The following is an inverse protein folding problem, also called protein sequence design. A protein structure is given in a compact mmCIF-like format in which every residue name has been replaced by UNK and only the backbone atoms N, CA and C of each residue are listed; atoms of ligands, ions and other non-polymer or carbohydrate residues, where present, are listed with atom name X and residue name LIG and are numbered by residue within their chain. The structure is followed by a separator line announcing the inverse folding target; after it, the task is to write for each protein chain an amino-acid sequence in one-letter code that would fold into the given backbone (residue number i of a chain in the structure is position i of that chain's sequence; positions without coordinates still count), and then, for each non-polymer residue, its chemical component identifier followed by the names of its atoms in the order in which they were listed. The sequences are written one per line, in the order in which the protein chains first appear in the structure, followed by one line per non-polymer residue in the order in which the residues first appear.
data_IF_343453792051
#
_entry.id   IF_343453792051
#
_cell.length_a   1.000
_cell.length_b   1.000
_cell.length_c   1.000
_cell.angle_alpha   90.00
_cell.angle_beta   90.00
_cell.angle_gamma   90.00
#
_symmetry.space_group_name_H-M   'P 1'
#
loop_
_entity.id
_entity.type
_entity.pdbx_description
1 polymer ?
#
# COMPACT_ATOMS: atom_id res chain seq x y z
N UNK A 1 -26.72 25.49 56.12
CA UNK A 1 -27.14 23.86 56.79
C UNK A 1 -26.95 25.39 58.48
N UNK A 2 -26.16 25.89 58.67
CA UNK A 2 -26.68 26.65 60.38
C UNK A 2 -27.85 27.44 60.52
N UNK A 3 -28.29 28.28 59.36
CA UNK A 3 -29.73 28.42 59.00
C UNK A 3 -30.58 28.25 59.38
N UNK A 4 -31.03 26.67 59.08
CA UNK A 4 -32.14 25.90 59.29
C UNK A 4 -32.27 25.24 60.49
N UNK A 5 -30.76 24.90 61.15
CA UNK A 5 -30.91 24.76 62.66
C UNK A 5 -31.26 25.82 63.70
N UNK A 6 -30.89 27.09 63.12
CA UNK A 6 -31.50 28.48 64.14
C UNK A 6 -32.84 28.46 63.96
N UNK A 7 -33.39 28.18 63.10
CA UNK A 7 -34.98 28.50 62.74
C UNK A 7 -35.77 27.70 63.34
N UNK A 8 -35.18 26.48 63.74
CA UNK A 8 -36.13 25.19 63.80
C UNK A 8 -35.51 24.80 65.67
N UNK A 9 -35.11 25.38 65.89
CA UNK A 9 -34.55 25.20 67.62
C UNK A 9 -35.39 25.51 68.80
N UNK A 10 -36.31 26.68 68.37
CA UNK A 10 -37.24 26.11 69.63
C UNK A 10 -38.73 25.50 69.40
N UNK A 11 -38.92 25.15 68.12
CA UNK A 11 -39.70 24.04 67.86
C UNK A 11 -38.73 22.25 68.55
N UNK A 12 -37.44 22.28 68.57
CA UNK A 12 -37.10 21.16 69.02
C UNK A 12 -36.54 21.11 70.35
N UNK A 13 -36.55 22.32 71.15
CA UNK A 13 -36.85 22.31 72.67
C UNK A 13 -38.17 22.17 73.23
N UNK A 14 -39.30 22.44 72.51
CA UNK A 14 -40.34 22.09 72.63
C UNK A 14 -41.29 20.57 72.79
N UNK A 15 -40.50 20.01 71.80
CA UNK A 15 -40.62 18.05 71.83
C UNK A 15 -40.43 17.75 73.15
N UNK A 16 -39.69 18.23 73.84
CA UNK A 16 -39.28 17.56 75.44
C UNK A 16 -40.62 17.36 76.56
N UNK A 17 -41.45 18.23 76.12
CA UNK A 17 -42.22 19.10 77.22
C UNK A 17 -43.44 18.52 76.31
N UNK A 18 -43.80 17.92 75.67
CA UNK A 18 -45.09 17.63 74.74
C UNK A 18 -45.55 16.07 75.10
N UNK A 19 -46.67 16.04 75.15
CA UNK A 19 -47.52 14.85 74.98
C UNK A 19 -47.30 13.72 73.64
N UNK A 20 -47.08 12.49 73.39
CA UNK A 20 -46.30 11.88 72.72
C UNK A 20 -46.93 12.01 71.26
N UNK A 21 -48.14 11.92 71.02
CA UNK A 21 -48.83 11.89 69.79
C UNK A 21 -48.14 13.12 69.03
N UNK A 22 -48.24 14.95 70.05
CA UNK A 22 -48.22 15.65 68.90
C UNK A 22 -46.77 15.96 69.19
N UNK A 23 -45.87 15.51 69.71
CA UNK A 23 -44.16 15.61 69.52
C UNK A 23 -43.73 14.54 68.00
N UNK A 24 -44.70 13.37 68.04
CA UNK A 24 -44.46 13.07 67.00
C UNK A 24 -44.91 13.80 65.73
N UNK A 25 -46.16 14.18 65.74
CA UNK A 25 -46.51 14.98 64.49
C UNK A 25 -45.28 16.20 63.94
N UNK A 26 -45.04 17.35 65.12
CA UNK A 26 -44.19 18.24 65.22
C UNK A 26 -42.44 17.64 64.42
N UNK A 27 -42.13 16.21 65.61
CA UNK A 27 -40.76 16.06 65.01
C UNK A 27 -40.88 15.22 63.40
N UNK A 28 -42.06 15.01 62.79
CA UNK A 28 -42.03 14.45 61.50
C UNK A 28 -42.08 16.06 60.72
N UNK A 29 -42.88 16.83 60.94
CA UNK A 29 -42.89 18.12 60.13
C UNK A 29 -41.70 18.95 60.16
N UNK A 30 -41.03 18.90 61.12
CA UNK A 30 -39.81 19.41 61.19
C UNK A 30 -38.53 18.67 60.14
N UNK A 31 -38.29 17.10 60.21
CA UNK A 31 -37.76 16.68 59.43
C UNK A 31 -37.91 16.62 57.87
N UNK A 32 -39.48 16.77 57.60
CA UNK A 32 -40.07 17.15 56.12
C UNK A 32 -39.64 18.84 55.96
N UNK A 33 -39.60 19.72 56.19
CA UNK A 33 -38.61 21.17 56.33
C UNK A 33 -37.65 20.95 56.46
N UNK A 34 -36.86 20.44 57.41
CA UNK A 34 -35.71 20.24 57.53
C UNK A 34 -34.39 19.81 55.67
N UNK A 35 -35.28 18.79 55.55
CA UNK A 35 -34.78 18.07 54.36
C UNK A 35 -35.04 18.37 53.05
N UNK A 36 -36.11 19.34 53.07
CA UNK A 36 -36.74 20.44 52.11
C UNK A 36 -35.30 21.85 51.80
N UNK A 37 -35.49 21.89 52.96
CA UNK A 37 -34.03 23.35 52.52
C UNK A 37 -32.78 22.73 52.41
N UNK A 38 -32.16 21.03 52.91
CA UNK A 38 -30.93 20.88 53.05
C UNK A 38 -30.93 20.38 51.09
N UNK A 39 -31.88 20.18 50.42
CA UNK A 39 -32.05 19.98 49.10
C UNK A 39 -32.33 20.91 48.18
N UNK A 40 -32.70 21.84 49.18
CA UNK A 40 -32.74 23.29 48.40
C UNK A 40 -31.44 23.95 48.03
N UNK A 41 -30.96 24.05 49.38
CA UNK A 41 -29.76 24.44 49.41
C UNK A 41 -28.97 23.53 48.44
N UNK A 42 -28.44 22.36 48.25
CA UNK A 42 -27.82 21.06 47.50
C UNK A 42 -28.14 21.51 45.41
N UNK A 43 -29.46 22.06 45.79
CA UNK A 43 -29.78 22.54 44.29
C UNK A 43 -29.53 23.72 43.83
N UNK A 44 -29.23 24.82 44.94
CA UNK A 44 -28.21 26.16 44.52
C UNK A 44 -27.15 25.87 44.33
N UNK A 45 -26.28 24.86 44.70
CA UNK A 45 -24.68 24.73 44.75
C UNK A 45 -24.58 23.73 43.27
N UNK A 46 -25.56 22.51 42.96
CA UNK A 46 -25.46 22.31 42.05
C UNK A 46 -25.44 22.99 40.28
N UNK A 47 -26.18 24.19 40.50
CA UNK A 47 -26.51 24.74 39.40
C UNK A 47 -25.83 25.43 39.31
N UNK A 48 -24.22 25.83 40.04
CA UNK A 48 -23.59 26.68 39.66
C UNK A 48 -22.10 25.51 39.05
N UNK A 49 -22.20 24.40 39.63
CA UNK A 49 -21.30 23.46 39.72
C UNK A 49 -21.13 23.08 38.58
N UNK A 50 -22.49 22.41 37.90
CA UNK A 50 -22.69 21.79 36.25
C UNK A 50 -22.10 22.63 35.25
N UNK A 51 -22.63 24.26 35.24
CA UNK A 51 -21.82 24.68 34.35
C UNK A 51 -21.10 24.41 34.23
N UNK A 52 -19.80 24.60 35.18
CA UNK A 52 -18.78 25.12 35.56
C UNK A 52 -17.61 23.78 34.65
N UNK A 53 -18.65 22.56 34.98
CA UNK A 53 -17.61 21.08 35.15
C UNK A 53 -18.29 21.23 33.56
N UNK A 54 -19.23 21.13 33.00
CA UNK A 54 -19.51 21.01 31.47
C UNK A 54 -18.49 22.22 30.80
N UNK A 55 -17.92 23.15 30.94
CA UNK A 55 -17.32 24.03 30.34
C UNK A 55 -15.70 23.82 30.90
N UNK A 56 -15.55 23.31 32.00
CA UNK A 56 -14.06 23.00 31.76
C UNK A 56 -13.61 21.66 31.16
N UNK A 57 -15.20 20.64 31.30
CA UNK A 57 -14.30 19.17 30.10
C UNK A 57 -14.52 19.43 28.56
N UNK A 58 -15.06 20.64 28.19
CA UNK A 58 -15.19 20.79 26.39
C UNK A 58 -13.69 21.70 26.50
N UNK A 59 -13.58 22.39 27.30
CA UNK A 59 -12.08 23.27 27.15
C UNK A 59 -10.54 21.96 26.92
N UNK A 60 -10.59 20.39 28.26
CA UNK A 60 -9.82 19.60 28.42
C UNK A 60 -10.27 18.51 26.79
N UNK A 61 -11.43 18.64 26.40
CA UNK A 61 -11.20 18.00 25.30
C UNK A 61 -10.74 18.59 24.00
N UNK A 62 -10.46 20.03 23.79
CA UNK A 62 -9.97 20.31 22.89
C UNK A 62 -8.91 20.31 22.09
N UNK A 63 -8.46 18.98 21.33
CA UNK A 63 -7.00 19.26 20.85
C UNK A 63 -6.55 20.65 20.73
N UNK A 64 -5.34 20.47 20.61
CA UNK A 64 -4.23 22.06 19.98
C UNK A 64 -4.22 21.75 18.77
N UNK A 65 -4.09 22.82 17.88
CA UNK A 65 -3.17 22.84 16.41
C UNK A 65 -2.11 22.23 16.63
N UNK A 66 -1.45 21.65 16.93
CA UNK A 66 -0.04 20.50 17.01
C UNK A 66 -0.69 19.24 16.91
N UNK A 67 -1.37 18.98 18.18
CA UNK A 67 -2.43 17.40 18.69
C UNK A 67 -2.92 16.95 17.15
N UNK A 68 -3.71 17.90 16.57
CA UNK A 68 -4.39 18.04 15.26
C UNK A 68 -3.52 17.77 14.30
N UNK A 69 -2.73 18.55 13.92
CA UNK A 69 -1.54 18.13 12.36
C UNK A 69 -0.98 17.13 12.86
N UNK A 70 -0.54 16.19 14.00
CA UNK A 70 -0.16 15.08 14.02
C UNK A 70 -1.05 13.82 14.24
N UNK A 71 -2.04 14.28 14.56
CA UNK A 71 -3.20 12.61 14.17
C UNK A 71 -3.66 13.17 12.52
N UNK A 72 -3.30 13.77 11.85
CA UNK A 72 -3.54 14.05 10.62
C UNK A 72 -2.49 13.51 9.84
N UNK A 73 -1.02 13.64 10.24
CA UNK A 73 0.18 12.73 9.74
C UNK A 73 -0.14 11.27 9.92
N UNK A 74 -0.61 10.66 11.24
CA UNK A 74 -0.63 9.17 11.21
C UNK A 74 -1.71 8.59 11.10
N UNK A 75 -2.98 9.33 10.40
CA UNK A 75 -3.55 8.70 9.70
C UNK A 75 -3.39 9.04 8.23
N UNK A 76 -3.41 9.60 7.64
CA UNK A 76 -2.68 9.68 5.75
C UNK A 76 -1.84 8.94 5.74
N UNK A 77 -1.18 9.41 6.90
CA UNK A 77 0.59 7.94 6.42
C UNK A 77 1.52 9.59 5.68
N UNK A 78 3.08 9.95 6.38
CA UNK A 78 3.56 10.67 5.85
C UNK A 78 3.64 10.50 4.15
N UNK A 79 3.18 11.39 3.15
CA UNK A 79 3.61 11.20 1.87
C UNK A 79 4.88 10.57 1.73
N UNK A 80 6.13 11.21 2.30
CA UNK A 80 7.18 10.82 1.78
C UNK A 80 7.91 9.34 2.08
N UNK A 81 7.49 8.46 3.17
CA UNK A 81 7.43 7.64 3.87
C UNK A 81 6.70 6.77 2.73
N UNK A 82 5.44 6.50 2.24
CA UNK A 82 4.33 6.11 1.31
C UNK A 82 5.33 6.06 0.30
N UNK A 83 5.96 7.22 -0.46
CA UNK A 83 6.73 7.16 -1.96
C UNK A 83 7.83 6.12 -1.57
N UNK A 84 8.37 6.38 -0.04
CA UNK A 84 9.60 5.48 -0.27
C UNK A 84 9.34 4.06 -0.24
N UNK A 85 8.04 3.84 0.51
CA UNK A 85 7.80 2.01 0.80
C UNK A 85 7.44 1.89 -0.87
N UNK A 86 7.13 2.82 -2.05
CA UNK A 86 6.80 2.60 -3.12
C UNK A 86 8.04 2.17 -3.74
N UNK A 87 8.88 3.37 -3.77
CA UNK A 87 10.20 3.04 -4.61
C UNK A 87 11.00 1.73 -4.12
N UNK A 88 10.69 1.57 -2.83
CA UNK A 88 11.57 0.02 -2.29
C UNK A 88 10.94 -1.06 -2.78
N UNK A 89 9.71 -0.99 -2.93
CA UNK A 89 8.71 -2.01 -3.60
C UNK A 89 9.20 -2.48 -5.24
N UNK A 90 9.62 -1.06 -5.79
CA UNK A 90 9.53 -1.37 -7.17
C UNK A 90 10.77 -1.51 -7.31
N UNK A 91 11.95 -1.44 -6.94
CA UNK A 91 13.71 -1.67 -6.54
C UNK A 91 12.99 -3.19 -6.15
N UNK A 92 12.60 -3.78 -4.99
CA UNK A 92 13.23 -5.52 -4.80
C UNK A 92 12.09 -5.72 -6.23
N UNK A 93 11.33 -5.44 -7.05
CA UNK A 93 10.30 -6.00 -8.15
C UNK A 93 11.30 -5.94 -9.44
N UNK A 94 12.30 -5.11 -9.16
CA UNK A 94 13.12 -5.26 -10.24
C UNK A 94 14.52 -5.67 -10.29
N UNK A 95 14.73 -5.74 -9.02
CA UNK A 95 16.07 -6.82 -8.48
C UNK A 95 15.72 -8.38 -9.01
N UNK A 96 14.00 -8.91 -8.45
CA UNK A 96 13.57 -10.17 -8.89
C UNK A 96 13.22 -10.31 -10.16
N UNK A 97 13.24 -9.39 -10.66
CA UNK A 97 13.12 -9.99 -12.54
C UNK A 97 14.54 -9.80 -12.68
N UNK A 98 15.35 -8.93 -12.54
CA UNK A 98 16.41 -9.37 -13.12
C UNK A 98 17.30 -10.69 -12.37
N UNK A 99 16.67 -11.14 -11.40
CA UNK A 99 17.18 -12.24 -10.72
C UNK A 99 16.82 -13.78 -11.89
N UNK A 100 15.13 -13.26 -12.40
CA UNK A 100 14.60 -14.50 -12.96
C UNK A 100 15.41 -14.96 -14.52
N UNK A 101 16.08 -13.00 -14.83
CA UNK A 101 17.32 -13.52 -15.98
C UNK A 101 18.21 -15.07 -16.19
N UNK A 102 18.20 -15.29 -15.01
CA UNK A 102 18.97 -16.52 -14.74
C UNK A 102 18.49 -18.09 -15.40
N UNK A 103 17.33 -17.91 -15.44
CA UNK A 103 16.11 -18.99 -16.25
C UNK A 103 15.68 -19.17 -17.70
N UNK A 104 16.58 -17.73 -18.48
CA UNK A 104 16.49 -17.60 -19.94
C UNK A 104 17.20 -18.42 -20.65
N UNK A 105 16.59 -18.89 -21.55
CA UNK A 105 17.58 -19.54 -22.79
C UNK A 105 18.38 -18.76 -23.54
N UNK A 106 17.35 -17.30 -23.90
CA UNK A 106 17.74 -16.35 -25.03
C UNK A 106 17.30 -14.90 -24.26
N UNK A 107 18.28 -13.67 -24.10
CA UNK A 107 17.95 -12.63 -24.29
C UNK A 107 18.39 -11.65 -25.67
N UNK A 108 16.65 -11.41 -26.43
CA UNK A 108 16.46 -10.46 -27.42
C UNK A 108 17.01 -9.15 -27.07
N UNK A 109 17.90 -8.19 -28.30
CA UNK A 109 18.33 -7.13 -27.87
C UNK A 109 17.80 -6.12 -29.26
N UNK A 110 17.49 -4.55 -28.60
CA UNK A 110 17.54 -3.52 -29.48
C UNK A 110 18.99 -3.09 -28.74
N UNK A 111 20.35 -2.57 -29.66
CA UNK A 111 21.47 -2.57 -28.72
C UNK A 111 21.26 -1.08 -28.00
N UNK A 112 21.37 -1.04 -26.93
CA UNK A 112 21.27 0.18 -25.94
C UNK A 112 19.57 0.58 -25.38
N UNK A 113 19.13 0.23 -25.65
CA UNK A 113 17.56 0.35 -26.23
C UNK A 113 16.62 -0.65 -25.29
N UNK A 114 16.91 -1.75 -25.59
CA UNK A 114 15.94 -2.83 -25.26
C UNK A 114 16.39 -4.37 -24.92
N UNK A 115 15.78 -4.72 -23.93
CA UNK A 115 16.09 -6.55 -23.73
C UNK A 115 15.06 -7.18 -23.76
N UNK A 116 14.67 -8.27 -23.59
CA UNK A 116 13.66 -8.94 -23.39
C UNK A 116 14.64 -10.33 -23.31
N UNK A 117 14.20 -11.25 -21.76
CA UNK A 117 15.12 -12.45 -21.54
C UNK A 117 13.79 -13.38 -21.63
N UNK A 118 13.76 -14.75 -22.37
CA UNK A 118 12.60 -15.57 -23.01
C UNK A 118 13.49 -16.85 -22.40
N UNK A 119 11.94 -17.70 -21.85
CA UNK A 119 12.22 -19.20 -21.69
C UNK A 119 11.39 -19.78 -22.43
N UNK A 120 11.75 -20.96 -22.49
CA UNK A 120 11.12 -21.85 -23.97
C UNK A 120 11.32 -23.28 -22.99
N UNK A 121 10.25 -23.94 -22.78
CA UNK A 121 10.25 -25.48 -22.50
C UNK A 121 9.99 -26.34 -23.85
N UNK A 122 11.14 -27.11 -24.17
CA UNK A 122 11.02 -27.87 -25.53
C UNK A 122 9.65 -29.20 -24.86
N UNK A 123 9.53 -29.31 -23.70
CA UNK A 123 8.33 -30.26 -23.40
C UNK A 123 7.26 -29.93 -23.08
N UNK A 124 6.79 -28.87 -23.40
CA UNK A 124 5.73 -27.92 -23.12
C UNK A 124 4.86 -27.48 -25.08
N UNK A 125 3.96 -27.63 -24.76
CA UNK A 125 2.97 -27.04 -26.20
C UNK A 125 2.67 -25.63 -25.88
N UNK A 126 3.77 -25.05 -24.81
CA UNK A 126 3.23 -23.70 -24.84
C UNK A 126 3.95 -22.58 -25.31
N UNK A 127 3.91 -21.39 -25.29
CA UNK A 127 4.75 -20.47 -26.61
C UNK A 127 5.99 -20.42 -25.60
N UNK A 128 7.27 -19.23 -25.57
CA UNK A 128 7.72 -18.65 -24.70
C UNK A 128 7.26 -17.46 -24.03
N UNK A 129 7.78 -18.01 -22.88
CA UNK A 129 7.28 -16.87 -21.70
C UNK A 129 8.51 -15.84 -21.56
N UNK A 130 8.18 -14.34 -21.61
CA UNK A 130 8.83 -13.05 -20.97
C UNK A 130 9.47 -13.47 -19.85
N UNK A 131 10.92 -13.81 -19.71
CA UNK A 131 10.87 -13.81 -17.86
C UNK A 131 11.19 -12.11 -17.26
N UNK A 132 11.71 -11.55 -18.01
CA UNK A 132 12.06 -10.31 -17.87
C UNK A 132 12.60 -9.29 -19.05
N UNK A 133 11.85 -8.13 -19.03
CA UNK A 133 12.12 -6.96 -20.14
C UNK A 133 12.21 -5.79 -19.60
N UNK A 134 13.02 -5.11 -20.23
CA UNK A 134 14.08 -3.79 -19.80
C UNK A 134 13.85 -2.59 -20.82
N UNK A 135 14.07 -1.37 -20.65
CA UNK A 135 14.65 -0.05 -21.78
C UNK A 135 15.40 0.36 -20.62
N UNK A 136 17.09 1.12 -21.14
CA UNK A 136 17.45 1.89 -20.87
C UNK A 136 18.76 0.63 -19.78
N UNK A 137 18.65 1.64 -18.79
CA UNK A 137 19.21 1.21 -18.08
C UNK A 137 19.04 -0.20 -17.25
N UNK A 138 17.84 -0.64 -17.41
CA UNK A 138 17.21 -2.06 -17.23
C UNK A 138 17.71 -2.94 -18.58
N UNK A 139 17.54 -2.42 -19.15
CA UNK A 139 18.64 -3.27 -20.47
C UNK A 139 20.04 -3.81 -20.36
N UNK A 140 20.36 -2.59 -20.18
CA UNK A 140 21.55 -2.77 -19.59
C UNK A 140 21.91 -3.98 -18.79
N UNK A 141 21.57 -3.91 -17.45
CA UNK A 141 21.19 -4.81 -16.19
C UNK A 141 20.81 -6.53 -16.71
N UNK A 142 19.74 -6.33 -17.46
CA UNK A 142 19.55 -7.68 -18.04
C UNK A 142 20.47 -8.17 -19.42
N UNK A 143 21.51 -7.37 -19.76
CA UNK A 143 22.32 -8.17 -20.86
C UNK A 143 23.80 -8.23 -20.09
N UNK A 144 23.84 -7.35 -18.72
CA UNK A 144 24.91 -7.64 -17.54
C UNK A 144 24.65 -9.17 -17.30
N UNK A 145 23.16 -9.39 -16.52
CA UNK A 145 22.85 -10.83 -16.04
C UNK A 145 23.20 -11.80 -16.73
N UNK A 146 22.35 -11.41 -18.14
CA UNK A 146 22.58 -12.70 -19.13
C UNK A 146 24.50 -13.17 -19.45
N UNK A 147 25.30 -12.18 -19.21
CA UNK A 147 26.47 -12.56 -19.70
C UNK A 147 27.20 -12.90 -18.44
N UNK A 148 26.87 -13.02 -17.05
CA UNK A 148 26.82 -13.24 -15.99
C UNK A 148 26.43 -14.88 -15.78
N UNK A 149 25.84 -15.28 -16.60
CA UNK A 149 24.87 -16.76 -16.77
C UNK A 149 25.28 -17.48 -17.59
N UNK A 150 26.31 -16.96 -18.93
CA UNK A 150 26.66 -17.64 -20.13
C UNK A 150 24.86 -17.66 -21.10
N UNK A 151 23.81 -16.73 -21.01
CA UNK A 151 22.63 -16.95 -21.54
C UNK A 151 23.27 -16.13 -22.65
N UNK A 152 22.83 -16.57 -24.11
CA UNK A 152 23.43 -15.86 -25.38
C UNK A 152 22.29 -14.81 -25.82
N UNK A 153 23.01 -13.48 -26.40
CA UNK A 153 22.71 -12.26 -26.64
C UNK A 153 22.29 -12.06 -28.07
N UNK A 154 20.96 -12.20 -28.35
CA UNK A 154 20.77 -12.14 -29.76
C UNK A 154 20.20 -10.93 -30.19
N UNK A 155 21.05 -10.28 -30.67
CA UNK A 155 20.63 -8.55 -31.13
C UNK A 155 19.66 -8.36 -32.29
N UNK A 156 18.66 -8.35 -32.17
CA UNK A 156 17.20 -8.17 -33.37
C UNK A 156 16.45 -6.97 -32.98
N UNK A 157 17.25 -5.71 -33.82
CA UNK A 157 16.10 -4.44 -32.44
C UNK A 157 14.52 -4.15 -33.09
N UNK A 158 14.20 -5.04 -34.36
CA UNK A 158 12.47 -4.64 -34.00
C UNK A 158 12.31 -5.70 -33.58
N UNK A 159 12.73 -6.91 -33.58
CA UNK A 159 12.05 -8.43 -32.68
C UNK A 159 11.64 -7.44 -30.86
N UNK A 160 13.00 -7.17 -30.38
CA UNK A 160 12.95 -6.66 -29.22
C UNK A 160 11.93 -5.71 -29.25
N UNK A 161 11.97 -4.80 -29.98
CA UNK A 161 11.17 -3.38 -29.69
C UNK A 161 9.35 -4.51 -30.06
N UNK A 162 8.99 -4.88 -30.65
CA UNK A 162 7.96 -6.00 -31.00
C UNK A 162 7.43 -6.45 -29.53
N UNK A 163 8.56 -7.37 -29.01
CA UNK A 163 8.01 -8.35 -27.36
C UNK A 163 8.18 -7.30 -26.26
N UNK A 164 8.93 -6.03 -26.35
CA UNK A 164 8.73 -5.30 -25.10
C UNK A 164 7.63 -4.45 -25.18
N UNK A 165 6.69 -4.21 -26.04
CA UNK A 165 5.24 -3.37 -26.49
C UNK A 165 4.08 -4.39 -26.35
N UNK A 166 4.25 -5.43 -26.78
CA UNK A 166 3.30 -6.37 -27.00
C UNK A 166 3.17 -7.51 -25.79
N UNK A 167 3.97 -7.89 -25.08
CA UNK A 167 3.99 -9.00 -23.88
C UNK A 167 4.46 -8.86 -23.16
N UNK A 168 3.48 -8.79 -21.62
CA UNK A 168 4.35 -8.24 -20.36
C UNK A 168 4.81 -9.60 -19.51
N UNK A 169 5.62 -9.35 -18.35
CA UNK A 169 6.62 -10.38 -17.31
C UNK A 169 6.05 -11.52 -17.45
N UNK A 170 5.90 -12.70 -17.21
CA UNK A 170 5.74 -13.81 -16.78
C UNK A 170 4.30 -14.08 -17.63
N UNK A 171 4.28 -13.64 -19.01
CA UNK A 171 3.02 -13.84 -20.05
C UNK A 171 3.86 -14.37 -20.88
N UNK A 172 3.07 -15.38 -22.17
CA UNK A 172 3.56 -15.84 -23.36
C UNK A 172 3.88 -14.96 -24.38
N UNK A 173 4.01 -14.97 -25.30
CA UNK A 173 4.55 -14.25 -26.55
C UNK A 173 3.31 -14.37 -27.09
N UNK A 174 2.78 -13.45 -28.10
CA UNK A 174 1.59 -13.30 -29.29
C UNK A 174 2.00 -14.26 -30.20
N UNK A 175 0.85 -15.17 -30.90
CA UNK A 175 1.05 -15.70 -31.68
C UNK A 175 2.24 -15.36 -32.99
N UNK A 176 1.99 -13.89 -33.42
CA UNK A 176 2.79 -13.42 -34.55
C UNK A 176 3.74 -13.25 -34.84
N UNK A 177 4.28 -13.30 -33.14
CA UNK A 177 5.94 -13.47 -32.89
C UNK A 177 6.65 -14.55 -32.71
N UNK A 178 5.78 -15.49 -32.52
CA UNK A 178 5.37 -16.82 -32.85
C UNK A 178 7.38 -17.75 -33.60
N UNK A 179 6.47 -17.64 -34.65
CA UNK A 179 7.74 -17.35 -35.88
C UNK A 179 9.34 -16.87 -35.78
N UNK A 180 9.11 -15.95 -35.34
CA UNK A 180 10.08 -14.68 -35.46
C UNK A 180 11.48 -15.43 -34.25
N UNK A 181 10.14 -15.11 -33.08
CA UNK A 181 11.18 -15.72 -31.79
C UNK A 181 11.89 -17.78 -32.09
N UNK A 182 11.00 -18.45 -32.56
CA UNK A 182 11.07 -19.79 -32.61
C UNK A 182 12.83 -20.55 -33.88
N UNK A 183 12.95 -18.80 -34.90
CA UNK A 183 14.03 -18.83 -35.46
C UNK A 183 15.66 -18.57 -34.79
N UNK A 184 15.00 -17.57 -33.67
CA UNK A 184 16.09 -17.17 -32.16
C UNK A 184 16.75 -18.22 -31.76
N UNK A 185 15.49 -19.17 -31.28
CA UNK A 185 16.03 -20.26 -30.28
C UNK A 185 16.63 -21.30 -31.22
N UNK A 186 16.13 -21.41 -32.05
CA UNK A 186 16.56 -22.70 -33.09
C UNK A 186 18.22 -22.39 -33.33
N UNK A 187 18.39 -21.32 -34.00
CA UNK A 187 20.07 -20.55 -33.91
C UNK A 187 20.36 -20.62 -32.59
N UNK A 188 20.23 -20.53 -31.82
CA UNK A 188 20.90 -20.35 -30.34
C UNK A 188 21.02 -21.55 -29.67
N UNK A 189 20.19 -22.90 -29.92
CA UNK A 189 20.30 -24.01 -29.71
C UNK A 189 20.71 -25.03 -30.72
N UNK A 190 21.54 -24.18 -32.15
CA UNK A 190 21.71 -25.34 -33.27
C UNK A 190 23.62 -24.57 -32.28
N UNK A 191 23.58 -22.94 -32.10
CA UNK A 191 25.13 -22.48 -31.81
C UNK A 191 25.25 -23.52 -30.63
N UNK A 192 24.89 -24.27 -29.96
CA UNK A 192 25.14 -24.63 -28.44
C UNK A 192 25.61 -26.48 -29.16
N UNK A 193 24.66 -26.72 -30.11
CA UNK A 193 24.85 -27.91 -30.58
C UNK A 193 26.41 -28.55 -31.55
N UNK A 194 26.01 -26.83 -32.67
CA UNK A 194 27.43 -27.38 -33.52
C UNK A 194 29.03 -26.54 -32.96
N UNK A 195 29.18 -26.54 -31.47
CA UNK A 195 30.38 -26.44 -30.97
C UNK A 195 31.44 -27.60 -31.28
N UNK A 196 31.04 -28.63 -31.61
CA UNK A 196 31.39 -29.66 -32.05
C UNK A 196 31.92 -29.87 -33.40
N UNK A 197 31.52 -29.41 -34.29
CA UNK A 197 31.40 -29.75 -35.84
C UNK A 197 32.30 -28.19 -36.77
N UNK A 198 32.75 -27.41 -35.99
CA UNK A 198 33.38 -26.14 -36.83
C UNK A 198 32.93 -25.70 -37.96
N UNK A 199 31.47 -25.99 -38.31
CA UNK A 199 31.26 -24.69 -39.24
C UNK A 199 29.67 -23.89 -38.32
N UNK A 200 30.23 -22.62 -38.71
CA UNK A 200 29.47 -21.23 -38.04
C UNK A 200 28.02 -21.00 -39.04
N UNK A 201 27.10 -21.13 -38.13
CA UNK A 201 25.62 -20.95 -38.18
C UNK A 201 25.28 -19.41 -39.07
N UNK A 202 25.02 -19.73 -40.07
CA UNK A 202 24.45 -17.84 -40.72
C UNK A 202 23.75 -17.43 -39.57
N UNK A 203 23.81 -16.42 -39.01
CA UNK A 203 22.59 -15.49 -38.16
C UNK A 203 21.38 -15.18 -38.70
N UNK A 204 20.24 -15.76 -38.94
CA UNK A 204 18.94 -15.31 -39.16
C UNK A 204 18.97 -13.77 -38.78
N UNK A 205 17.93 -13.51 -39.63
CA UNK A 205 16.97 -12.03 -39.58
C UNK A 205 15.44 -11.98 -39.41
N UNK A 206 15.42 -12.42 -38.22
CA UNK A 206 13.97 -12.74 -38.28
C UNK A 206 12.59 -11.61 -38.51
N UNK A 207 11.56 -12.14 -39.80
CA UNK A 207 11.26 -11.26 -40.23
C UNK A 207 9.86 -10.99 -39.62
N UNK A 208 9.52 -9.71 -39.01
CA UNK A 208 8.42 -9.65 -38.14
C UNK A 208 7.33 -9.09 -39.20
N UNK A 209 5.66 -9.50 -39.04
CA UNK A 209 4.94 -9.16 -39.15
C UNK A 209 4.44 -7.49 -39.44
N UNK A 210 3.53 -6.95 -40.86
CA UNK A 210 3.63 -5.66 -40.22
C UNK A 210 2.56 -4.90 -38.96
N UNK A 211 1.85 -5.27 -38.65
CA UNK A 211 0.86 -4.87 -37.92
C UNK A 211 1.47 -5.26 -36.14
N UNK A 212 3.11 -5.83 -36.51
CA UNK A 212 3.87 -5.95 -35.01
C UNK A 212 5.16 -5.07 -35.30
N UNK A 213 5.54 -4.37 -36.17
CA UNK A 213 6.58 -3.39 -35.89
C UNK A 213 6.43 -2.34 -35.32
N UNK A 214 6.97 -2.03 -34.65
CA UNK A 214 7.18 -0.51 -33.74
C UNK A 214 8.40 0.43 -33.90
N UNK A 215 8.51 1.09 -33.62
CA UNK A 215 9.22 2.37 -33.25
C UNK A 215 9.60 2.18 -32.19
N UNK A 216 10.57 2.97 -31.40
CA UNK A 216 11.60 3.69 -30.27
C UNK A 216 10.02 3.94 -28.85
N UNK A 217 9.41 4.94 -29.78
CA UNK A 217 8.67 5.44 -29.18
C UNK A 217 7.21 4.41 -29.04
N UNK A 218 7.56 3.07 -29.60
CA UNK A 218 5.74 2.25 -29.24
C UNK A 218 4.90 2.99 -30.17
N UNK A 219 5.17 3.63 -31.09
CA UNK A 219 3.99 4.11 -32.28
C UNK A 219 4.25 2.20 -33.20
N UNK A 220 2.67 1.84 -33.86
CA UNK A 220 2.79 0.93 -34.91
C UNK A 220 3.40 1.99 -35.81
N UNK A 221 4.54 1.19 -37.08
CA UNK A 221 4.63 1.55 -38.06
C UNK A 221 4.07 0.51 -39.20
N UNK A 222 3.17 1.73 -39.37
CA UNK A 222 2.11 1.18 -40.68
C UNK A 222 3.27 1.47 -41.77
N UNK A 223 3.30 -0.05 -42.77
CA UNK A 223 4.38 0.39 -44.11
C UNK A 223 3.41 0.91 -45.14
#
# INVERSE_FOLDING_TARGET
MLGVIQFQILDLFSLGHMNLEPALALAGTILIQSAFFVSLALLVIALIDIPIQIYQFNENMKMTLQEVKDEMKDIEGNPEVKKKIKQKQQEIASEKMIENVKDADVVITNPEHFAVALNYDPNSDNAPVVLAKGVDHIALRIREEAKDHSIEIFSAPPLARALYFTTNINEAIPPDLYYAVAQVIAYVFNLNSISQDGLSPKKPNPDIPSNMKFDSDGKKIDL
#
